data_IF_030763626767
#
_entry.id   IF_030763626767
#
_cell.length_a   1.000
_cell.length_b   1.000
_cell.length_c   1.000
_cell.angle_alpha   90.00
_cell.angle_beta   90.00
_cell.angle_gamma   90.00
#
_symmetry.space_group_name_H-M   'P 1'
#
loop_
_entity.id
_entity.type
_entity.pdbx_description
1 polymer ?
#
# COMPACT_ATOMS: atom_id res chain seq x y z
N UNK A 1 -14.24 63.82 -25.55
CA UNK A 1 -15.28 63.49 -24.58
C UNK A 1 -14.53 61.83 -24.44
N UNK A 2 -14.74 61.16 -23.06
CA UNK A 2 -14.49 62.22 -22.00
C UNK A 2 -14.44 61.14 -20.88
N UNK A 3 -13.45 60.90 -20.09
CA UNK A 3 -13.63 60.16 -18.26
C UNK A 3 -13.04 59.04 -18.68
N UNK A 4 -12.19 58.54 -17.79
CA UNK A 4 -11.45 57.33 -17.06
C UNK A 4 -12.46 57.22 -15.59
N UNK A 5 -12.52 56.52 -14.66
CA UNK A 5 -11.58 55.28 -14.44
C UNK A 5 -12.26 54.08 -13.74
N UNK A 6 -11.74 53.31 -13.22
CA UNK A 6 -11.68 52.91 -11.64
C UNK A 6 -11.16 50.97 -11.00
N UNK A 7 -10.33 51.22 -10.52
CA UNK A 7 -9.13 50.26 -9.73
C UNK A 7 -10.07 49.52 -9.12
N UNK A 8 -9.69 48.39 -9.10
CA UNK A 8 -9.81 47.53 -7.49
C UNK A 8 -8.74 45.94 -7.87
N UNK A 9 -7.83 46.20 -7.48
CA UNK A 9 -6.99 46.02 -6.12
C UNK A 9 -7.29 44.67 -5.19
N UNK A 10 -6.02 43.80 -5.70
CA UNK A 10 -5.51 42.44 -4.94
C UNK A 10 -4.01 42.59 -4.31
N UNK A 11 -3.88 42.97 -3.44
CA UNK A 11 -2.60 43.02 -2.20
C UNK A 11 -1.79 42.08 -2.75
N UNK A 12 -0.63 42.78 -2.93
CA UNK A 12 0.77 42.29 -2.80
C UNK A 12 1.02 41.51 -0.87
N UNK A 13 2.23 40.64 -0.93
CA UNK A 13 2.10 39.41 -0.28
C UNK A 13 2.44 39.48 1.30
N UNK A 14 1.99 38.60 2.03
CA UNK A 14 2.58 38.52 4.01
C UNK A 14 3.46 37.89 3.86
N UNK A 15 4.87 38.72 3.82
CA UNK A 15 5.97 38.65 4.28
C UNK A 15 6.17 38.37 6.40
N UNK A 16 6.27 37.27 6.00
CA UNK A 16 6.13 37.00 7.88
C UNK A 16 7.77 35.98 8.42
N UNK A 17 8.35 37.56 8.82
CA UNK A 17 9.71 37.22 9.28
C UNK A 17 9.75 36.37 10.51
N UNK A 18 10.79 36.06 10.83
CA UNK A 18 11.48 35.59 12.22
C UNK A 18 11.16 35.49 12.98
N UNK A 19 11.72 34.37 13.79
CA UNK A 19 12.41 33.88 15.42
C UNK A 19 12.17 32.16 15.32
N UNK A 20 13.17 31.62 15.57
CA UNK A 20 14.32 32.23 16.59
C UNK A 20 14.89 30.66 16.77
N UNK A 21 16.49 31.43 16.72
CA UNK A 21 17.49 30.26 17.25
C UNK A 21 16.92 29.19 18.28
N UNK A 22 17.55 27.81 18.05
CA UNK A 22 17.97 26.83 18.80
C UNK A 22 18.96 26.16 18.40
N UNK A 23 20.66 26.43 18.62
CA UNK A 23 21.55 25.49 17.71
C UNK A 23 21.76 24.61 19.96
N UNK A 24 21.28 23.47 19.54
CA UNK A 24 21.28 22.47 20.99
C UNK A 24 22.97 21.77 20.08
N UNK A 25 23.96 22.07 21.17
CA UNK A 25 25.24 21.24 20.81
C UNK A 25 25.14 20.02 21.07
N UNK A 26 25.97 19.44 20.16
CA UNK A 26 26.41 17.80 20.05
C UNK A 26 27.62 17.50 21.25
N UNK A 27 27.30 16.83 22.64
CA UNK A 27 28.15 16.09 23.38
C UNK A 27 28.49 14.90 22.97
N UNK A 28 29.19 14.54 22.54
CA UNK A 28 29.61 12.90 21.84
C UNK A 28 30.12 12.52 23.12
N UNK A 29 29.88 11.40 23.96
CA UNK A 29 30.18 10.61 24.95
C UNK A 29 30.54 9.56 24.34
N UNK A 30 32.15 9.06 23.92
CA UNK A 30 32.72 8.01 23.24
C UNK A 30 32.78 7.26 25.21
N UNK A 31 32.28 6.11 25.02
CA UNK A 31 32.26 5.13 25.87
C UNK A 31 33.06 3.90 25.17
N UNK A 32 33.89 3.34 24.87
CA UNK A 32 34.54 2.25 24.31
C UNK A 32 34.48 1.16 25.56
N UNK A 33 33.57 -0.11 25.85
CA UNK A 33 33.27 -1.17 26.18
C UNK A 33 33.63 -1.89 25.47
N UNK A 34 34.59 -3.18 24.87
CA UNK A 34 35.28 -4.33 24.27
C UNK A 34 34.54 -5.35 25.27
N UNK A 35 33.42 -5.81 24.69
CA UNK A 35 33.16 -6.81 25.55
C UNK A 35 33.11 -8.56 23.84
N UNK A 36 34.25 -8.60 24.39
CA UNK A 36 34.04 -10.04 23.30
C UNK A 36 33.59 -11.27 24.21
N UNK A 37 32.33 -11.46 23.41
CA UNK A 37 31.31 -12.43 23.90
C UNK A 37 30.83 -12.80 22.64
N UNK A 38 31.49 -14.14 22.42
CA UNK A 38 31.14 -14.89 21.04
C UNK A 38 29.95 -15.75 21.55
N UNK A 39 28.86 -15.38 21.45
CA UNK A 39 27.50 -15.46 21.51
C UNK A 39 26.95 -16.56 20.10
N UNK A 40 26.73 -17.86 20.29
CA UNK A 40 26.60 -18.72 18.99
C UNK A 40 25.18 -17.90 18.19
N UNK A 41 25.31 -17.79 17.51
CA UNK A 41 24.15 -17.62 16.52
C UNK A 41 23.43 -18.69 16.10
N UNK A 42 22.02 -18.56 17.26
CA UNK A 42 20.66 -19.92 17.47
C UNK A 42 20.44 -18.37 16.17
N UNK A 43 19.89 -19.06 14.89
CA UNK A 43 18.87 -18.16 14.37
C UNK A 43 17.70 -18.01 14.80
N UNK A 44 16.84 -17.46 15.36
CA UNK A 44 15.77 -17.94 16.03
C UNK A 44 14.84 -17.89 14.59
N UNK A 45 14.38 -19.42 14.46
CA UNK A 45 13.03 -19.42 13.35
C UNK A 45 12.33 -18.47 13.57
N UNK A 46 12.07 -17.97 12.88
CA UNK A 46 11.12 -17.14 12.31
C UNK A 46 9.45 -17.51 12.99
N UNK A 47 8.99 -16.95 13.55
CA UNK A 47 7.52 -17.43 14.06
C UNK A 47 6.96 -17.47 12.72
N UNK A 48 6.67 -18.57 12.31
CA UNK A 48 5.52 -18.83 10.96
C UNK A 48 4.57 -17.75 11.53
N UNK A 49 4.08 -17.13 10.72
CA UNK A 49 2.27 -16.55 11.05
C UNK A 49 1.30 -18.11 11.15
N UNK A 50 0.50 -17.57 12.62
CA UNK A 50 -0.29 -18.95 12.46
C UNK A 50 -0.99 -19.41 11.30
N UNK A 51 -0.84 -20.26 11.04
CA UNK A 51 -1.27 -20.89 9.41
C UNK A 51 -3.12 -20.49 10.45
N UNK A 52 -4.27 -19.51 9.76
CA UNK A 52 -5.30 -18.62 10.28
C UNK A 52 -5.82 -20.04 10.50
N UNK A 53 -5.56 -20.44 11.80
CA UNK A 53 -6.46 -22.16 12.33
C UNK A 53 -8.03 -21.27 12.23
N UNK A 54 -8.14 -22.42 10.97
CA UNK A 54 -10.27 -22.30 10.87
C UNK A 54 -11.01 -21.11 11.49
N UNK A 55 -11.08 -20.09 9.98
CA UNK A 55 -11.83 -19.55 9.95
C UNK A 55 -12.82 -20.17 9.33
N UNK A 56 -13.85 -20.28 9.87
CA UNK A 56 -14.76 -21.56 9.31
C UNK A 56 -15.60 -21.22 8.32
N UNK A 57 -15.49 -21.45 7.09
CA UNK A 57 -15.02 -21.69 5.55
C UNK A 57 -16.59 -20.43 5.60
N UNK A 58 -16.46 -19.69 5.76
CA UNK A 58 -17.76 -18.65 5.53
C UNK A 58 -18.42 -19.18 4.08
N UNK A 59 -19.23 -19.61 3.96
CA UNK A 59 -19.79 -19.64 2.49
C UNK A 59 -19.28 -18.96 1.60
N UNK A 60 -18.67 -19.09 0.78
CA UNK A 60 -18.25 -18.13 -0.84
C UNK A 60 -19.08 -18.17 -0.72
N UNK A 61 -20.00 -16.53 -0.73
CA UNK A 61 -21.54 -16.21 -1.32
C UNK A 61 -21.33 -16.64 -2.86
N UNK A 62 -22.02 -17.17 -3.40
CA UNK A 62 -21.73 -18.02 -4.67
C UNK A 62 -21.78 -16.70 -5.60
N UNK A 63 -20.58 -16.82 -6.74
CA UNK A 63 -20.26 -15.89 -7.71
C UNK A 63 -21.80 -16.47 -8.13
N UNK A 64 -22.65 -14.83 -8.59
CA UNK A 64 -23.76 -14.62 -9.28
C UNK A 64 -23.21 -14.60 -10.77
N UNK A 65 -23.45 -15.78 -11.31
CA UNK A 65 -23.46 -16.79 -12.31
C UNK A 65 -23.87 -15.72 -13.60
N UNK A 66 -25.00 -14.87 -13.27
CA UNK A 66 -25.44 -13.78 -13.97
C UNK A 66 -24.53 -13.15 -15.40
N UNK A 67 -23.85 -12.98 -15.05
CA UNK A 67 -23.00 -12.23 -16.26
C UNK A 67 -23.33 -10.32 -15.81
N UNK A 68 -24.12 -10.02 -14.86
CA UNK A 68 -24.34 -9.05 -14.64
C UNK A 68 -23.28 -8.60 -13.75
N UNK A 69 -23.31 -7.12 -14.12
CA UNK A 69 -22.33 -6.16 -13.13
C UNK A 69 -23.09 -6.20 -11.65
N UNK A 70 -22.32 -6.00 -10.95
CA UNK A 70 -22.86 -5.92 -9.11
C UNK A 70 -23.33 -4.16 -9.53
N UNK A 71 -24.14 -3.91 -8.82
CA UNK A 71 -25.40 -2.12 -8.48
C UNK A 71 -24.04 -1.48 -7.61
N UNK A 72 -24.48 -0.45 -7.53
CA UNK A 72 -23.42 0.23 -6.91
C UNK A 72 -23.43 0.40 -5.68
N UNK A 73 -25.06 0.24 -4.86
CA UNK A 73 -25.14 -0.44 -3.45
C UNK A 73 -24.32 -1.85 -3.20
N UNK A 74 -24.21 -2.96 -3.82
CA UNK A 74 -23.87 -4.04 -3.84
C UNK A 74 -21.99 -3.36 -3.40
N UNK A 75 -21.74 -2.45 -4.16
CA UNK A 75 -20.20 -2.36 -4.33
C UNK A 75 -20.31 -1.73 -2.76
N UNK A 76 -20.67 -0.77 -3.16
CA UNK A 76 -20.28 0.10 -1.52
C UNK A 76 -20.45 -0.73 -0.21
N UNK A 77 -21.44 -2.02 -0.29
CA UNK A 77 -21.85 -2.85 1.05
C UNK A 77 -20.50 -3.86 0.58
N UNK A 78 -19.89 -4.09 -0.07
CA UNK A 78 -18.56 -5.12 -0.29
C UNK A 78 -17.39 -4.05 0.16
N UNK A 79 -17.14 -3.07 -0.22
CA UNK A 79 -16.46 -1.80 0.39
C UNK A 79 -16.30 -2.04 1.79
N UNK A 80 -17.29 -1.92 2.65
CA UNK A 80 -17.34 -1.61 3.48
C UNK A 80 -16.92 -3.02 4.53
N UNK A 81 -17.85 -4.11 4.15
CA UNK A 81 -17.15 -5.31 4.32
C UNK A 81 -15.44 -5.57 4.04
N UNK A 82 -15.03 -5.22 3.04
CA UNK A 82 -13.63 -5.18 2.79
C UNK A 82 -12.54 -4.26 3.56
N UNK A 83 -13.41 -2.90 4.41
CA UNK A 83 -12.83 -2.18 5.08
C UNK A 83 -12.50 -2.39 6.89
N UNK A 84 -14.05 -2.90 7.50
CA UNK A 84 -14.29 -4.18 8.45
C UNK A 84 -12.83 -5.35 8.77
N UNK A 85 -13.28 -6.09 7.46
CA UNK A 85 -12.41 -7.23 7.48
C UNK A 85 -10.69 -6.93 7.78
N UNK A 86 -10.03 -5.76 6.70
CA UNK A 86 -8.87 -5.03 7.24
C UNK A 86 -8.43 -5.03 8.34
N UNK A 87 -9.50 -4.02 8.84
CA UNK A 87 -9.29 -3.27 10.64
C UNK A 87 -8.96 -4.70 11.31
N UNK A 88 -9.58 -5.40 11.50
CA UNK A 88 -9.88 -6.72 11.96
C UNK A 88 -8.43 -7.77 11.81
N UNK A 89 -8.12 -7.70 10.77
CA UNK A 89 -6.20 -8.68 10.25
C UNK A 89 -5.47 -7.93 10.84
N UNK A 90 -5.50 -6.10 10.23
CA UNK A 90 -4.07 -5.67 10.78
C UNK A 90 -3.18 -6.07 11.80
N UNK A 91 -4.10 -5.96 13.28
CA UNK A 91 -3.31 -6.33 14.08
C UNK A 91 -2.13 -7.50 14.13
N UNK A 92 -2.95 -8.38 13.61
CA UNK A 92 -2.31 -10.02 13.52
C UNK A 92 -0.96 -9.45 12.33
N UNK A 93 -1.46 -8.89 10.80
CA UNK A 93 -0.47 -8.33 9.83
C UNK A 93 0.68 -7.20 10.29
N UNK A 94 0.60 -6.40 10.94
CA UNK A 94 1.08 -5.92 11.14
C UNK A 94 1.35 -5.19 12.72
N UNK A 95 1.87 -6.51 13.79
CA UNK A 95 1.57 -5.89 15.26
C UNK A 95 2.04 -4.95 15.48
N UNK A 96 3.46 -4.41 14.78
CA UNK A 96 3.77 -2.45 15.41
C UNK A 96 3.03 -1.66 15.27
N UNK A 97 2.14 -1.76 14.68
CA UNK A 97 1.34 -0.80 13.40
C UNK A 97 -0.06 -0.20 14.82
N UNK A 98 0.06 0.95 14.92
CA UNK A 98 -0.68 1.98 16.07
C UNK A 98 -1.39 3.08 15.03
N UNK A 99 -2.46 3.62 15.97
CA UNK A 99 -3.50 4.69 15.44
C UNK A 99 -3.70 4.58 13.56
N UNK A 100 -4.18 3.16 13.56
CA UNK A 100 -5.21 2.55 12.21
C UNK A 100 -5.72 3.42 11.23
N UNK A 101 -5.85 3.72 10.25
CA UNK A 101 -6.32 4.64 9.77
C UNK A 101 -7.20 3.92 8.18
N UNK A 102 -8.47 3.95 8.46
CA UNK A 102 -9.26 3.05 7.21
C UNK A 102 -10.39 3.84 6.62
N UNK A 103 -10.39 5.54 6.70
CA UNK A 103 -11.46 6.11 6.28
C UNK A 103 -11.03 6.54 4.62
N UNK A 104 -10.02 6.21 4.22
CA UNK A 104 -9.49 6.22 3.12
C UNK A 104 -10.11 5.28 1.85
N UNK A 105 -10.48 4.11 2.91
CA UNK A 105 -10.32 2.77 2.50
C UNK A 105 -12.61 2.82 2.66
N UNK A 106 -13.14 4.15 1.80
CA UNK A 106 -14.26 4.27 1.64
C UNK A 106 -14.63 4.69 0.64
N UNK A 107 -13.61 5.87 0.39
CA UNK A 107 -13.75 7.35 -0.33
C UNK A 107 -13.13 7.26 -1.43
N UNK A 108 -12.11 6.44 -1.53
CA UNK A 108 -11.37 6.28 -2.95
C UNK A 108 -11.89 5.23 -3.92
N UNK A 109 -13.01 5.49 -5.02
CA UNK A 109 -12.99 5.19 -6.14
C UNK A 109 -13.48 4.15 -6.07
N UNK A 110 -15.21 3.69 -5.96
CA UNK A 110 -15.51 3.06 -6.48
C UNK A 110 -16.15 3.11 -7.85
N UNK A 111 -15.43 2.27 -8.86
CA UNK A 111 -15.71 2.61 -10.34
C UNK A 111 -15.73 1.56 -11.09
N UNK A 112 -15.77 1.35 -12.89
CA UNK A 112 -15.90 0.92 -13.45
C UNK A 112 -14.99 1.25 -14.71
N UNK A 113 -13.90 0.13 -14.84
CA UNK A 113 -13.16 0.16 -15.45
C UNK A 113 -13.27 -0.65 -16.56
N UNK A 114 -12.91 -0.89 -18.03
CA UNK A 114 -12.80 -1.44 -18.67
C UNK A 114 -13.94 -2.86 -18.93
N UNK A 115 -14.98 -2.18 -17.82
CA UNK A 115 -16.10 -3.51 -17.74
C UNK A 115 -16.07 -4.11 -16.82
N UNK A 116 -14.93 -3.69 -15.86
CA UNK A 116 -14.51 -4.61 -14.56
C UNK A 116 -14.75 -3.54 -13.55
N UNK A 117 -15.27 -3.92 -12.09
CA UNK A 117 -16.11 -2.99 -11.34
C UNK A 117 -14.48 -3.31 -10.29
N UNK A 118 -13.62 -2.09 -9.34
CA UNK A 118 -12.82 -2.15 -8.50
C UNK A 118 -13.12 -1.59 -7.18
N UNK A 119 -12.57 -1.80 -6.25
CA UNK A 119 -12.91 -1.15 -4.93
C UNK A 119 -11.32 -0.80 -4.66
N UNK A 120 -11.14 0.38 -4.04
CA UNK A 120 -10.01 0.76 -3.32
C UNK A 120 -9.86 1.75 -2.15
N UNK A 121 -8.54 1.53 -1.59
CA UNK A 121 -8.08 2.29 -0.53
C UNK A 121 -7.02 2.21 0.02
N UNK A 122 -6.83 2.97 1.48
CA UNK A 122 -5.17 3.35 1.71
C UNK A 122 -5.55 2.52 2.93
N UNK A 123 -4.37 2.01 3.44
CA UNK A 123 -4.22 1.94 4.83
C UNK A 123 -3.41 2.40 5.91
N UNK A 124 -3.90 3.60 6.21
CA UNK A 124 -2.79 4.35 7.60
C UNK A 124 -2.40 3.53 8.60
N UNK A 125 -1.60 3.68 8.85
CA UNK A 125 -1.03 3.49 10.36
C UNK A 125 -0.06 4.10 10.87
N UNK A 126 0.61 4.25 12.45
CA UNK A 126 2.12 5.06 12.56
C UNK A 126 2.64 3.47 13.36
N UNK A 127 3.89 3.45 13.66
CA UNK A 127 4.53 2.32 13.98
C UNK A 127 5.97 3.12 14.26
N UNK A 128 6.61 2.27 14.79
CA UNK A 128 8.52 3.30 15.46
C UNK A 128 9.14 4.12 14.73
N UNK A 129 9.10 3.69 13.16
CA UNK A 129 9.42 4.42 12.26
C UNK A 129 8.78 5.74 11.67
N UNK A 130 7.29 5.94 12.31
CA UNK A 130 6.71 6.96 11.86
C UNK A 130 5.21 6.51 11.30
N UNK A 131 4.31 7.27 10.42
CA UNK A 131 3.09 7.45 9.94
C UNK A 131 4.07 6.89 8.67
N UNK A 132 2.87 5.67 7.79
CA UNK A 132 2.48 5.10 6.63
C UNK A 132 1.33 4.94 6.31
N UNK A 133 1.28 4.23 5.33
CA UNK A 133 0.22 3.92 3.72
C UNK A 133 0.60 2.88 3.30
N UNK A 134 -0.60 1.77 2.97
CA UNK A 134 -0.60 0.69 1.93
C UNK A 134 -1.61 0.87 1.56
N UNK A 135 -1.69 1.17 0.01
CA UNK A 135 -2.70 1.33 -0.82
C UNK A 135 -3.39 0.06 -0.91
N UNK A 136 -4.49 -0.95 -0.77
CA UNK A 136 -5.05 -2.29 -0.92
C UNK A 136 -6.35 -1.50 -2.41
N UNK A 137 -6.25 -2.43 -3.55
CA UNK A 137 -7.11 -2.92 -4.70
C UNK A 137 -7.44 -3.73 -4.87
N UNK A 138 -9.20 -3.84 -4.96
CA UNK A 138 -9.41 -5.59 -5.34
C UNK A 138 -10.47 -4.69 -6.79
N UNK A 139 -10.12 -5.93 -7.77
CA UNK A 139 -10.85 -5.71 -8.79
C UNK A 139 -11.65 -7.00 -9.64
N UNK A 140 -12.98 -7.02 -10.19
CA UNK A 140 -13.75 -8.12 -10.74
C UNK A 140 -12.07 -8.42 -11.79
N UNK A 141 -12.97 -9.51 -12.09
CA UNK A 141 -12.27 -10.28 -13.68
C UNK A 141 -11.82 -9.35 -14.69
N UNK A 142 -10.47 -9.46 -15.03
CA UNK A 142 -9.95 -8.72 -15.86
C UNK A 142 -10.08 -9.43 -16.95
N UNK A 143 -10.49 -8.14 -18.32
CA UNK A 143 -10.72 -8.64 -19.73
C UNK A 143 -9.33 -8.54 -20.84
N UNK A 144 -8.24 -7.84 -20.18
CA UNK A 144 -6.96 -7.13 -21.08
C UNK A 144 -5.98 -8.12 -20.63
N UNK A 145 -6.18 -9.54 -20.56
CA UNK A 145 -4.99 -10.44 -20.31
C UNK A 145 -4.15 -10.32 -19.21
N UNK A 146 -4.34 -9.37 -18.07
CA UNK A 146 -3.02 -9.54 -17.42
C UNK A 146 -2.75 -11.00 -16.90
N UNK A 147 -1.21 -11.12 -16.52
CA UNK A 147 -1.05 -12.63 -16.16
C UNK A 147 0.12 -12.10 -14.76
N UNK A 148 0.40 -12.72 -14.17
CA UNK A 148 1.36 -12.51 -13.13
C UNK A 148 2.77 -12.58 -13.95
N UNK A 149 3.31 -13.10 -14.74
CA UNK A 149 4.10 -12.98 -15.52
C UNK A 149 4.30 -11.67 -15.71
N UNK A 150 3.36 -10.61 -16.77
CA UNK A 150 3.11 -9.48 -16.98
C UNK A 150 3.29 -8.98 -16.51
N UNK A 151 3.04 -8.68 -15.01
CA UNK A 151 3.58 -7.98 -14.26
C UNK A 151 4.96 -7.77 -13.71
N UNK A 152 5.72 -9.31 -13.95
CA UNK A 152 7.38 -9.34 -13.75
C UNK A 152 7.86 -8.94 -15.30
N UNK A 153 7.64 -8.88 -16.28
CA UNK A 153 8.03 -8.74 -17.66
C UNK A 153 7.00 -7.96 -18.48
N UNK A 154 6.50 -6.54 -17.86
CA UNK A 154 5.59 -5.74 -18.66
C UNK A 154 6.66 -5.51 -20.29
N UNK A 155 5.53 -5.24 -20.71
CA UNK A 155 5.69 -5.30 -22.82
C UNK A 155 6.71 -3.83 -22.52
N UNK A 156 6.20 -2.53 -21.82
CA UNK A 156 7.05 -1.44 -22.02
C UNK A 156 8.41 -1.48 -20.87
N UNK A 157 9.39 -1.52 -21.04
CA UNK A 157 10.76 -1.87 -20.58
C UNK A 157 11.16 -0.98 -19.52
N UNK A 158 10.56 0.03 -19.65
CA UNK A 158 10.50 1.10 -18.56
C UNK A 158 9.85 0.79 -16.99
N UNK A 159 9.21 -0.09 -17.07
CA UNK A 159 7.86 -0.80 -16.35
C UNK A 159 8.47 -1.62 -15.45
N UNK A 160 9.33 -2.36 -16.51
CA UNK A 160 10.33 -3.62 -15.32
C UNK A 160 10.68 -3.37 -14.06
N UNK A 161 9.84 -4.03 -13.14
CA UNK A 161 10.38 -4.39 -11.87
C UNK A 161 11.55 -4.69 -11.78
N UNK A 162 12.51 -3.95 -10.73
CA UNK A 162 13.94 -4.27 -10.39
C UNK A 162 14.21 -5.93 -10.05
N UNK A 163 13.10 -5.93 -8.92
CA UNK A 163 13.28 -7.19 -8.22
C UNK A 163 11.58 -7.87 -9.11
N UNK A 164 11.52 -9.33 -9.29
CA UNK A 164 10.40 -9.84 -9.09
C UNK A 164 10.21 -10.97 -8.99
N UNK A 165 9.25 -11.54 -7.84
CA UNK A 165 8.97 -13.24 -7.88
C UNK A 165 7.15 -13.34 -8.56
N UNK A 166 7.20 -14.60 -9.09
CA UNK A 166 5.57 -15.19 -9.43
C UNK A 166 5.55 -16.36 -8.68
N UNK A 167 4.76 -16.65 -8.02
CA UNK A 167 4.16 -17.86 -7.56
C UNK A 167 3.16 -18.76 -7.62
N UNK A 168 2.65 -19.18 -8.68
CA UNK A 168 1.64 -20.11 -8.75
C UNK A 168 1.11 -21.16 -7.76
N UNK A 169 -0.03 -21.16 -7.56
CA UNK A 169 -1.00 -21.80 -6.43
C UNK A 169 -1.63 -22.78 -7.20
N UNK A 170 -1.59 -24.11 -6.66
CA UNK A 170 -2.24 -25.34 -7.06
C UNK A 170 -4.05 -25.12 -7.46
N UNK A 171 -4.48 -23.95 -7.30
CA UNK A 171 -6.20 -24.02 -7.32
C UNK A 171 -5.65 -22.75 -8.96
N UNK A 172 -4.44 -22.82 -9.59
CA UNK A 172 -4.57 -22.45 -10.73
C UNK A 172 -4.46 -20.84 -10.91
N UNK A 173 -4.28 -20.06 -9.55
CA UNK A 173 -4.00 -18.94 -9.32
C UNK A 173 -2.71 -18.37 -9.19
N UNK A 174 -1.97 -17.06 -9.59
CA UNK A 174 -0.71 -16.58 -8.98
C UNK A 174 -0.95 -15.32 -8.43
N UNK A 175 0.07 -15.46 -7.76
CA UNK A 175 0.80 -14.01 -6.72
C UNK A 175 1.82 -13.73 -7.50
N UNK A 176 2.18 -12.70 -8.05
CA UNK A 176 3.39 -11.61 -8.65
C UNK A 176 3.82 -10.95 -7.13
N UNK A 177 4.85 -10.86 -6.63
CA UNK A 177 5.68 -9.57 -5.91
C UNK A 177 6.94 -9.22 -6.50
N UNK A 178 6.33 -7.78 -6.99
CA UNK A 178 7.50 -7.03 -7.67
C UNK A 178 7.34 -5.68 -6.78
N UNK A 179 9.04 -5.73 -7.10
CA UNK A 179 9.76 -4.29 -6.45
C UNK A 179 10.11 -3.41 -7.71
N UNK A 180 9.94 -1.80 -7.58
CA UNK A 180 10.15 -0.94 -8.21
C UNK A 180 11.29 0.10 -7.21
N UNK A 181 12.72 0.31 -7.53
CA UNK A 181 13.04 1.24 -7.26
C UNK A 181 12.92 2.32 -7.61
N UNK A 182 12.85 3.83 -7.30
CA UNK A 182 12.98 4.63 -8.41
C UNK A 182 13.12 5.72 -7.14
N UNK A 183 13.91 7.29 -8.08
CA UNK A 183 14.40 8.60 -6.93
C UNK A 183 12.93 9.55 -6.79
N UNK A 184 12.87 9.49 -5.31
CA UNK A 184 11.22 10.17 -5.25
C UNK A 184 11.99 11.95 -4.60
N UNK A 185 12.22 12.66 -5.57
CA UNK A 185 12.37 14.32 -5.21
C UNK A 185 14.20 14.15 -4.44
N UNK A 186 14.87 15.64 -5.62
CA UNK A 186 16.18 15.19 -5.03
C UNK A 186 17.00 14.19 -4.58
N UNK A 187 16.90 13.25 -5.52
CA UNK A 187 17.44 11.99 -5.33
C UNK A 187 17.82 11.09 -4.18
N UNK A 188 16.08 11.05 -3.66
CA UNK A 188 16.02 10.00 -2.27
C UNK A 188 15.57 8.82 -3.01
N UNK A 189 16.58 7.65 -2.77
CA UNK A 189 16.16 6.25 -3.46
C UNK A 189 15.21 5.78 -2.76
N UNK A 190 13.84 5.43 -2.96
CA UNK A 190 12.83 5.18 -2.55
C UNK A 190 12.70 3.54 -3.26
N UNK A 191 12.18 2.80 -2.80
CA UNK A 191 11.49 1.61 -3.29
C UNK A 191 10.02 1.50 -2.57
N UNK A 192 9.20 0.87 -4.17
CA UNK A 192 7.85 0.48 -3.71
C UNK A 192 7.84 -1.07 -3.97
N UNK A 193 7.32 -1.71 -3.48
CA UNK A 193 6.96 -3.17 -3.23
C UNK A 193 5.25 -3.42 -3.07
N UNK A 194 4.83 -4.19 -4.58
CA UNK A 194 3.45 -4.38 -5.29
C UNK A 194 3.60 -6.26 -4.64
N UNK A 195 2.53 -6.85 -4.30
CA UNK A 195 1.92 -7.77 -4.29
C UNK A 195 0.90 -7.66 -4.87
N UNK A 196 0.57 -8.83 -6.07
CA UNK A 196 -1.08 -9.02 -6.70
C UNK A 196 -0.72 -10.14 -6.79
N UNK A 197 -2.28 -10.80 -6.41
CA UNK A 197 -3.18 -11.97 -6.72
C UNK A 197 -3.69 -12.14 -7.84
N UNK A 198 -3.60 -12.64 -8.92
CA UNK A 198 -4.86 -13.26 -9.99
C UNK A 198 -5.15 -14.35 -9.77
N UNK A 199 -6.46 -14.46 -9.38
CA UNK A 199 -6.96 -15.41 -8.78
C UNK A 199 -7.65 -16.22 -10.14
N UNK A 200 -7.91 -17.43 -9.80
CA UNK A 200 -8.36 -18.44 -10.86
C UNK A 200 -9.52 -17.59 -11.31
N UNK A 201 -10.45 -17.51 -10.85
CA UNK A 201 -11.80 -16.54 -11.60
C UNK A 201 -11.30 -15.11 -12.49
N UNK A 202 -10.27 -14.90 -12.38
CA UNK A 202 -9.87 -13.27 -13.16
C UNK A 202 -9.82 -12.34 -12.25
N UNK A 203 -10.59 -12.45 -10.71
CA UNK A 203 -10.19 -11.32 -10.04
C UNK A 203 -9.28 -11.05 -9.87
N UNK A 204 -8.73 -9.92 -9.57
CA UNK A 204 -7.15 -8.89 -8.83
C UNK A 204 -7.67 -8.97 -7.38
N UNK A 205 -6.36 -8.95 -6.76
CA UNK A 205 -6.15 -8.14 -5.29
C UNK A 205 -4.53 -7.42 -5.49
N UNK A 206 -4.76 -6.92 -5.46
CA UNK A 206 -3.60 -5.32 -5.25
C UNK A 206 -3.13 -4.83 -3.97
N UNK A 207 -2.13 -4.92 -3.01
CA UNK A 207 -1.49 -4.57 -1.88
C UNK A 207 -0.17 -3.79 -2.96
N UNK A 208 0.35 -2.42 -2.45
CA UNK A 208 1.39 -1.57 -2.60
C UNK A 208 1.84 -0.82 -1.28
N UNK A 209 3.35 -1.12 -0.91
CA UNK A 209 3.52 -0.69 0.25
C UNK A 209 4.63 0.02 -0.14
N UNK A 210 5.23 0.99 0.56
CA UNK A 210 6.54 2.13 -0.09
C UNK A 210 7.21 2.45 1.42
N UNK A 211 8.56 2.57 1.05
CA UNK A 211 9.55 3.17 2.28
C UNK A 211 9.26 4.56 2.36
N UNK A 212 8.27 5.10 1.68
CA UNK A 212 8.07 6.53 2.27
C UNK A 212 6.62 6.48 2.45
N UNK A 213 5.80 8.06 2.56
CA UNK A 213 4.78 7.77 2.69
C UNK A 213 4.60 9.05 1.53
N UNK A 214 3.82 8.90 0.31
CA UNK A 214 3.65 9.79 -0.79
C UNK A 214 2.71 11.28 -0.34
N UNK A 215 2.91 12.41 -1.20
CA UNK A 215 1.93 13.23 -1.04
C UNK A 215 1.00 13.26 -2.30
N UNK A 216 -0.54 13.24 -1.53
CA UNK A 216 -1.04 13.58 -3.06
C UNK A 216 -0.93 14.49 -3.94
N UNK A 217 -0.75 14.12 -5.19
CA UNK A 217 -0.85 15.03 -6.32
C UNK A 217 0.03 14.58 -7.41
N UNK A 218 1.68 14.94 -6.51
CA UNK A 218 2.59 15.36 -7.01
C UNK A 218 3.49 14.11 -6.89
N UNK A 219 3.38 12.79 -5.54
CA UNK A 219 4.09 11.68 -5.36
C UNK A 219 5.16 12.00 -4.98
N UNK A 220 5.90 13.21 -4.35
CA UNK A 220 6.90 13.57 -3.61
C UNK A 220 6.72 12.88 -1.91
N UNK A 221 7.69 12.56 -1.49
CA UNK A 221 7.67 11.92 -0.31
C UNK A 221 7.23 13.56 0.87
N UNK A 222 6.29 12.91 1.73
CA UNK A 222 6.10 13.33 2.85
C UNK A 222 6.72 13.21 4.05
N UNK A 223 8.00 14.06 4.48
CA UNK A 223 8.87 13.55 5.45
C UNK A 223 9.87 12.36 4.78
N UNK A 224 10.23 11.56 5.80
CA UNK A 224 11.59 11.35 5.56
C UNK A 224 11.21 9.75 4.62
N UNK A 225 12.46 9.61 3.78
CA UNK A 225 12.24 8.00 3.38
C UNK A 225 13.05 7.09 4.38
N UNK A 226 12.61 5.95 4.37
CA UNK A 226 12.66 5.04 5.00
C UNK A 226 13.63 4.27 4.42
N UNK A 227 14.47 3.35 5.04
CA UNK A 227 15.44 2.59 5.88
C UNK A 227 14.84 0.90 4.84
N UNK A 228 13.53 0.93 5.06
CA UNK A 228 12.80 -0.32 4.60
C UNK A 228 11.05 0.11 4.73
N UNK A 229 10.70 -0.33 3.46
CA UNK A 229 9.07 -0.99 3.33
C UNK A 229 8.47 -1.33 4.66
N UNK A 230 7.63 -1.15 5.32
CA UNK A 230 6.50 -1.25 6.17
C UNK A 230 6.40 -2.64 6.25
N UNK A 231 5.77 -3.54 4.94
CA UNK A 231 5.40 -4.88 5.19
C UNK A 231 6.38 -5.68 4.57
N UNK A 232 6.87 -6.58 4.75
CA UNK A 232 7.46 -8.07 3.88
C UNK A 232 6.68 -8.28 3.08
N UNK A 233 7.28 -8.79 2.08
CA UNK A 233 6.83 -9.54 1.12
C UNK A 233 5.83 -10.84 1.35
N UNK A 234 6.18 -11.73 2.35
CA UNK A 234 5.03 -12.22 2.78
C UNK A 234 4.09 -11.78 3.86
N UNK A 235 4.01 -10.87 4.46
CA UNK A 235 2.84 -10.09 4.82
C UNK A 235 1.97 -9.56 3.92
N UNK A 236 2.27 -8.86 2.71
CA UNK A 236 2.07 -8.40 1.11
C UNK A 236 1.00 -9.83 0.75
N UNK A 237 1.82 -10.42 0.47
CA UNK A 237 1.37 -12.41 -0.29
C UNK A 237 0.01 -12.36 0.63
N UNK A 238 0.12 -12.81 1.84
CA UNK A 238 -0.69 -12.65 3.14
C UNK A 238 -2.27 -12.02 2.72
N UNK A 239 -1.80 -10.53 2.80
CA UNK A 239 -3.17 -10.01 2.44
C UNK A 239 -3.71 -9.76 0.98
N UNK A 240 -2.87 -9.97 0.05
CA UNK A 240 -3.79 -10.09 -1.24
C UNK A 240 -3.95 -11.48 -1.53
N UNK A 241 -3.64 -12.38 -0.83
CA UNK A 241 -4.34 -14.06 -1.07
C UNK A 241 -5.23 -14.09 0.30
N UNK A 242 -5.92 -13.39 1.04
CA UNK A 242 -7.33 -12.99 1.64
C UNK A 242 -8.13 -13.45 1.44
N UNK A 243 -8.66 -14.76 1.27
CA UNK A 243 -10.56 -14.97 0.20
C UNK A 243 -11.13 -13.99 0.81
N UNK A 244 -11.46 -12.84 2.15
CA UNK A 244 -12.25 -12.05 2.15
C UNK A 244 -12.44 -10.79 1.31
N UNK A 245 -11.48 -10.51 -0.04
CA UNK A 245 -11.04 -9.65 -0.39
C UNK A 245 -11.82 -9.79 -1.63
N UNK A 246 -12.73 -9.16 -2.23
CA UNK A 246 -14.04 -9.70 -3.29
C UNK A 246 -14.27 -8.09 -3.69
N UNK A 247 -14.76 -8.22 -5.20
CA UNK A 247 -15.85 -6.69 -5.46
C UNK A 247 -17.10 -7.17 -5.76
#
# INVERSE_FOLDING_TARGET
MSVSPTAAKQRTPAARALRRAGTVAAAALFTTLAGAGALASAAPAAPGLPAAAGAAAAARPAATASGELPTWAELYAQQERNRLHTEAIWPTLVPTARHLDLSDFGDDRVGQFGGASYLSGNVGFTDAAGQQEVYLQVSGPHRDGLTAERICQPDNPANTPTRCEVRHLPDGSAVAVAERDSDVGQDLPATTRTATHIRADGTRVLATARNYLPIPGDGSPDGAVRSSIPLTADQLVALVSDPAYQV
#
